data_IF_476685701917
#
_entry.id   IF_476685701917
#
_cell.length_a   1.000
_cell.length_b   1.000
_cell.length_c   1.000
_cell.angle_alpha   90.00
_cell.angle_beta   90.00
_cell.angle_gamma   90.00
#
_symmetry.space_group_name_H-M   'P 1'
#
loop_
_entity.id
_entity.type
_entity.pdbx_description
1 polymer ?
#
# COMPACT_ATOMS: atom_id res chain seq x y z
N UNK A 1 18.51 14.97 -6.90
CA UNK A 1 18.90 14.16 -6.44
C UNK A 1 20.33 13.89 -6.36
N UNK A 2 21.06 13.68 -5.08
CA UNK A 2 22.55 13.50 -4.90
C UNK A 2 23.05 12.21 -5.64
N UNK A 3 24.01 12.16 -6.61
CA UNK A 3 24.59 10.77 -6.96
C UNK A 3 25.99 10.72 -6.17
N UNK A 4 25.84 9.52 -5.35
CA UNK A 4 27.40 9.03 -4.68
C UNK A 4 27.98 7.93 -5.04
N UNK A 5 29.46 8.01 -5.55
CA UNK A 5 30.11 7.16 -6.09
C UNK A 5 31.24 6.56 -4.84
N UNK A 6 31.51 5.77 -4.55
CA UNK A 6 32.83 5.24 -3.46
C UNK A 6 33.63 5.69 -3.49
N UNK A 7 33.91 6.63 -2.65
CA UNK A 7 35.78 7.14 -3.03
C UNK A 7 35.62 8.43 -4.10
N UNK A 8 34.97 9.11 -4.54
CA UNK A 8 34.75 10.34 -5.61
C UNK A 8 33.32 11.13 -4.79
N UNK A 9 33.53 12.41 -5.14
CA UNK A 9 32.80 13.38 -4.53
C UNK A 9 31.19 13.65 -4.94
N UNK A 10 30.08 13.47 -4.87
CA UNK A 10 28.76 13.24 -4.81
C UNK A 10 28.91 14.71 -5.85
N UNK A 11 27.63 14.53 -6.97
CA UNK A 11 27.11 15.42 -7.38
C UNK A 11 25.48 15.35 -7.50
N UNK A 12 25.15 16.30 -8.02
CA UNK A 12 24.02 16.37 -8.40
C UNK A 12 23.26 15.90 -9.90
N UNK A 13 22.51 15.47 -9.84
CA UNK A 13 22.00 15.01 -11.02
C UNK A 13 20.41 14.96 -11.12
N UNK A 14 19.77 14.80 -12.44
CA UNK A 14 18.29 14.80 -12.55
C UNK A 14 18.21 13.42 -12.66
N UNK A 15 17.64 12.43 -12.38
CA UNK A 15 17.51 10.87 -12.86
C UNK A 15 16.33 10.73 -13.61
N UNK A 16 16.64 10.63 -14.71
CA UNK A 16 15.31 9.88 -15.92
C UNK A 16 15.21 8.30 -15.87
N UNK A 17 14.94 7.82 -14.90
CA UNK A 17 14.95 6.70 -14.82
C UNK A 17 13.62 5.61 -14.58
N UNK A 18 13.81 4.24 -14.71
CA UNK A 18 12.30 3.22 -14.30
C UNK A 18 12.98 2.37 -14.06
N UNK A 19 12.83 1.88 -12.92
CA UNK A 19 13.33 0.71 -12.27
C UNK A 19 12.42 -0.28 -12.13
N UNK A 20 13.05 -2.02 -12.76
CA UNK A 20 13.18 -2.90 -12.68
C UNK A 20 13.57 -3.87 -11.81
N UNK A 21 12.70 -4.33 -10.69
CA UNK A 21 12.89 -4.96 -9.76
C UNK A 21 12.75 -6.35 -9.74
N UNK A 22 13.31 -7.48 -9.62
CA UNK A 22 13.53 -8.89 -9.29
C UNK A 22 13.29 -9.07 -7.61
N UNK A 23 12.63 -9.88 -7.72
CA UNK A 23 12.61 -10.44 -6.04
C UNK A 23 11.52 -11.72 -5.85
N UNK A 24 11.56 -12.19 -4.72
CA UNK A 24 10.25 -13.36 -4.54
C UNK A 24 9.51 -12.78 -3.46
N UNK A 25 9.08 -11.74 -3.36
CA UNK A 25 8.44 -11.10 -2.01
C UNK A 25 7.71 -9.58 -2.89
N UNK A 26 6.86 -8.75 -2.18
CA UNK A 26 6.30 -7.33 -2.45
C UNK A 26 7.77 -6.69 -2.35
N UNK A 27 7.71 -5.26 -3.46
CA UNK A 27 8.76 -4.45 -2.64
C UNK A 27 7.91 -2.99 -2.10
N UNK A 28 8.45 -3.12 -0.74
CA UNK A 28 8.19 -2.17 -0.03
C UNK A 28 8.90 -1.16 0.60
N UNK A 29 8.35 0.19 0.60
CA UNK A 29 8.94 0.95 1.27
C UNK A 29 9.30 1.34 2.42
N UNK A 30 10.14 1.12 3.32
CA UNK A 30 10.22 1.16 4.85
C UNK A 30 9.38 2.39 5.45
N UNK A 31 9.87 3.70 4.60
CA UNK A 31 9.33 4.70 4.94
C UNK A 31 7.98 5.79 4.08
N UNK A 32 8.03 4.97 2.89
CA UNK A 32 6.46 5.34 1.89
C UNK A 32 5.92 4.23 1.93
N UNK A 33 4.71 4.71 2.39
CA UNK A 33 3.67 3.64 2.15
C UNK A 33 2.41 4.63 1.75
N UNK A 34 2.72 5.66 1.15
CA UNK A 34 1.76 6.13 0.68
C UNK A 34 1.10 5.99 -0.78
N UNK A 35 -0.18 6.16 -1.05
CA UNK A 35 -0.51 6.19 -2.45
C UNK A 35 0.04 6.66 -3.89
N UNK A 36 0.68 7.43 -3.44
CA UNK A 36 1.64 7.95 -4.58
C UNK A 36 3.19 6.93 -4.69
N UNK A 37 3.35 6.24 -3.79
CA UNK A 37 4.11 5.34 -3.83
C UNK A 37 3.94 3.69 -4.76
N UNK A 38 2.64 3.72 -4.22
CA UNK A 38 1.70 2.34 -4.44
C UNK A 38 1.21 2.46 -6.17
N UNK A 39 0.87 3.49 -6.56
CA UNK A 39 0.37 4.14 -8.17
C UNK A 39 1.48 3.91 -9.21
N UNK A 40 3.00 4.03 -8.77
CA UNK A 40 3.60 4.28 -9.21
C UNK A 40 4.28 2.77 -9.50
N UNK A 41 3.87 1.87 -9.26
CA UNK A 41 4.49 0.39 -9.38
C UNK A 41 3.71 -0.44 -10.45
N UNK A 42 3.92 -1.42 -11.15
CA UNK A 42 3.79 -2.26 -11.69
C UNK A 42 3.73 -3.88 -11.36
N UNK A 43 3.06 -4.52 -11.11
CA UNK A 43 3.14 -5.38 -10.45
C UNK A 43 2.99 -6.87 -11.19
N UNK A 44 4.38 -7.28 -11.51
CA UNK A 44 3.73 -8.54 -12.59
C UNK A 44 4.44 -10.33 -11.59
N UNK A 45 3.28 -10.75 -11.51
CA UNK A 45 3.82 -12.28 -10.80
C UNK A 45 3.96 -13.25 -11.73
N UNK A 46 5.09 -14.10 -11.77
CA UNK A 46 5.12 -15.30 -12.68
C UNK A 46 4.07 -15.92 -12.08
N UNK A 47 4.28 -17.52 -13.07
CA UNK A 47 3.20 -18.92 -12.85
C UNK A 47 4.05 -19.38 -12.14
N UNK A 48 3.25 -20.21 -11.22
CA UNK A 48 4.28 -20.90 -10.56
C UNK A 48 4.82 -22.08 -11.66
N UNK A 49 5.75 -23.18 -10.75
CA UNK A 49 6.78 -23.85 -11.66
C UNK A 49 6.01 -24.92 -11.51
N UNK A 50 5.54 -25.44 -13.20
CA UNK A 50 4.89 -26.70 -13.03
C UNK A 50 5.82 -27.57 -12.40
N UNK A 51 4.43 -28.45 -12.46
CA UNK A 51 4.86 -29.87 -11.94
C UNK A 51 5.80 -30.39 -13.05
N UNK A 52 7.11 -31.38 -12.62
CA UNK A 52 8.27 -32.08 -13.28
C UNK A 52 8.94 -31.23 -14.05
N UNK A 53 8.89 -29.65 -14.11
CA UNK A 53 9.88 -28.78 -14.61
C UNK A 53 11.23 -29.07 -14.15
N UNK A 54 12.11 -29.31 -15.16
CA UNK A 54 13.67 -29.29 -14.93
C UNK A 54 14.07 -28.19 -15.45
N UNK A 55 14.64 -27.41 -14.47
CA UNK A 55 15.62 -26.23 -14.94
C UNK A 55 16.94 -26.30 -16.05
N UNK A 56 16.59 -25.52 -17.06
CA UNK A 56 18.18 -25.38 -17.94
C UNK A 56 18.75 -24.85 -17.63
N UNK A 57 19.93 -25.21 -17.98
CA UNK A 57 21.07 -24.62 -17.21
C UNK A 57 21.79 -23.73 -18.69
N UNK A 58 21.21 -23.73 -19.37
CA UNK A 58 21.78 -23.27 -20.76
C UNK A 58 20.36 -22.22 -21.14
N UNK A 59 19.41 -21.83 -20.74
CA UNK A 59 18.15 -20.98 -20.84
C UNK A 59 18.66 -19.50 -21.31
N UNK A 60 20.04 -18.76 -21.02
CA UNK A 60 20.59 -17.55 -21.72
C UNK A 60 21.26 -17.88 -22.50
N UNK A 61 22.22 -18.58 -22.77
CA UNK A 61 22.65 -18.87 -24.04
C UNK A 61 21.59 -19.07 -25.73
N UNK A 62 20.49 -19.75 -25.09
CA UNK A 62 19.10 -20.06 -26.09
C UNK A 62 18.62 -18.86 -26.13
N UNK A 63 18.46 -17.69 -25.36
CA UNK A 63 17.54 -16.26 -25.40
C UNK A 63 18.76 -15.15 -25.75
N UNK A 64 20.16 -15.53 -26.32
CA UNK A 64 21.20 -14.96 -26.76
C UNK A 64 21.24 -15.21 -28.06
N UNK A 65 20.74 -16.30 -28.47
CA UNK A 65 20.44 -16.95 -29.78
C UNK A 65 19.21 -16.41 -30.08
N UNK A 66 18.50 -15.84 -29.84
CA UNK A 66 17.22 -15.36 -30.04
C UNK A 66 17.27 -14.19 -29.76
N UNK A 67 18.17 -13.46 -29.61
CA UNK A 67 17.91 -11.97 -29.48
C UNK A 67 17.46 -11.00 -30.09
N UNK A 68 17.28 -11.33 -31.20
CA UNK A 68 16.36 -10.38 -32.51
C UNK A 68 14.90 -10.48 -32.82
N UNK A 69 14.23 -11.96 -32.36
CA UNK A 69 13.20 -12.07 -32.16
C UNK A 69 12.50 -11.91 -30.79
N UNK A 70 13.31 -11.75 -29.60
CA UNK A 70 13.13 -11.16 -28.37
C UNK A 70 12.82 -9.71 -28.52
N UNK A 71 14.08 -8.91 -29.16
CA UNK A 71 14.08 -7.15 -29.52
C UNK A 71 12.75 -7.02 -30.61
N UNK A 72 12.00 -7.94 -31.46
CA UNK A 72 10.73 -7.43 -32.34
C UNK A 72 9.53 -7.32 -31.67
N UNK A 73 9.83 -8.62 -29.94
CA UNK A 73 8.49 -8.33 -29.90
C UNK A 73 8.38 -7.21 -28.83
N UNK A 74 9.94 -6.43 -28.36
CA UNK A 74 9.90 -5.58 -27.15
C UNK A 74 9.46 -4.43 -28.34
N UNK A 75 9.39 -4.32 -30.22
CA UNK A 75 9.37 -3.14 -30.28
C UNK A 75 7.69 -3.33 -30.43
N UNK A 76 7.37 -4.57 -30.68
CA UNK A 76 5.91 -4.52 -30.77
C UNK A 76 5.09 -4.23 -29.71
N UNK A 77 5.40 -4.23 -28.43
CA UNK A 77 4.83 -3.19 -26.96
C UNK A 77 5.50 -2.18 -27.14
N UNK A 78 6.59 -1.41 -27.69
CA UNK A 78 6.58 -0.32 -27.59
C UNK A 78 5.40 0.54 -29.05
N UNK A 79 4.92 -0.19 -29.81
CA UNK A 79 3.99 0.43 -30.84
C UNK A 79 2.90 0.36 -30.22
N UNK A 80 2.57 -0.38 -29.42
CA UNK A 80 1.26 -0.01 -28.55
C UNK A 80 1.44 0.65 -27.47
N UNK A 81 2.36 0.63 -26.74
CA UNK A 81 2.22 1.76 -25.56
C UNK A 81 2.19 3.49 -26.55
N UNK A 82 2.58 3.59 -27.51
CA UNK A 82 2.75 4.74 -28.14
C UNK A 82 1.26 4.95 -28.75
N UNK A 83 0.61 3.81 -29.33
CA UNK A 83 -0.21 4.12 -29.89
C UNK A 83 -1.67 4.25 -28.96
N UNK A 84 -1.16 3.95 -27.63
CA UNK A 84 -2.01 4.02 -26.69
C UNK A 84 -1.47 5.25 -25.46
N UNK A 85 -1.11 6.74 -26.62
CA UNK A 85 -0.25 7.78 -25.51
C UNK A 85 0.09 7.82 -24.10
N UNK A 86 1.30 6.59 -24.73
CA UNK A 86 2.17 6.48 -23.47
C UNK A 86 1.79 5.64 -21.94
N UNK A 87 0.08 5.49 -22.27
CA UNK A 87 -0.77 5.07 -20.94
C UNK A 87 0.01 3.10 -21.07
N UNK A 88 0.49 2.78 -20.02
CA UNK A 88 0.22 1.43 -19.87
C UNK A 88 -1.07 0.32 -19.63
N UNK A 89 -1.36 -0.21 -20.24
CA UNK A 89 -2.76 -1.07 -20.11
C UNK A 89 -2.22 -1.95 -19.02
N UNK A 90 -3.14 -2.23 -17.66
CA UNK A 90 -2.74 -2.97 -16.69
C UNK A 90 -3.92 -3.62 -16.72
N UNK A 91 -3.46 -4.83 -16.37
CA UNK A 91 -4.04 -6.37 -16.66
C UNK A 91 -4.77 -6.09 -15.12
N UNK A 92 -5.96 -6.86 -14.95
CA UNK A 92 -6.69 -6.78 -13.41
C UNK A 92 -5.67 -7.66 -12.43
N UNK A 93 -4.91 -8.80 -13.03
CA UNK A 93 -4.02 -9.56 -11.95
C UNK A 93 -3.03 -8.93 -11.87
N UNK A 94 -2.44 -7.26 -12.32
CA UNK A 94 -1.44 -6.66 -11.75
C UNK A 94 -2.33 -5.43 -10.33
N UNK A 95 -3.73 -5.11 -11.17
CA UNK A 95 -4.32 -4.57 -10.14
C UNK A 95 -4.48 -5.59 -8.96
N UNK A 96 -4.99 -6.78 -8.79
CA UNK A 96 -5.30 -7.57 -7.53
C UNK A 96 -3.62 -7.79 -6.79
N UNK A 97 -2.78 -7.80 -7.79
CA UNK A 97 -1.11 -8.24 -7.15
C UNK A 97 -0.95 -7.03 -5.93
N UNK A 98 -1.05 -5.56 -7.22
CA UNK A 98 -1.27 -3.92 -5.62
C UNK A 98 -1.97 -3.80 -5.00
N UNK A 99 -3.37 -4.32 -5.17
CA UNK A 99 -3.58 -4.30 -4.03
C UNK A 99 -3.80 -5.26 -2.58
N UNK A 100 -3.32 -6.36 -3.22
CA UNK A 100 -2.59 -7.36 -1.56
C UNK A 100 -1.36 -6.76 -1.24
N UNK A 101 -0.82 -6.11 -1.85
CA UNK A 101 0.71 -5.20 -1.17
C UNK A 101 0.41 -4.32 -0.30
N UNK A 102 -0.45 -3.14 -1.18
CA UNK A 102 -1.25 -1.95 0.14
C UNK A 102 -2.47 -2.61 1.20
N UNK A 103 -2.81 -4.06 0.87
CA UNK A 103 -3.32 -4.13 2.04
C UNK A 103 -2.16 -5.06 3.27
N UNK A 104 -1.20 -5.46 2.69
CA UNK A 104 -0.56 -6.44 3.43
C UNK A 104 0.73 -5.34 3.88
N UNK A 105 0.57 -3.93 3.21
CA UNK A 105 1.66 -3.55 4.21
C UNK A 105 1.16 -2.36 4.36
N UNK A 106 -0.27 -2.13 5.11
CA UNK A 106 -1.46 -1.62 5.58
C UNK A 106 -2.32 -1.60 6.57
N UNK A 107 -1.69 -2.12 7.91
CA UNK A 107 -2.34 -2.89 9.04
C UNK A 107 -3.30 -1.99 9.73
N UNK A 108 -3.51 -0.90 9.28
CA UNK A 108 -4.65 0.04 9.37
C UNK A 108 -6.10 -0.36 9.32
N UNK A 109 -6.17 -1.08 7.45
CA UNK A 109 -7.36 -2.06 7.17
C UNK A 109 -7.57 -3.04 8.04
N UNK A 110 -6.78 -4.09 8.80
CA UNK A 110 -7.27 -5.17 8.88
C UNK A 110 -7.38 -4.76 10.54
N UNK A 111 -7.04 -3.23 11.00
CA UNK A 111 -7.44 -3.04 12.81
C UNK A 111 -8.77 -2.68 12.32
N UNK A 112 -9.54 -1.55 11.04
CA UNK A 112 -10.77 -1.55 10.78
C UNK A 112 -11.90 -2.24 10.60
N UNK A 113 -11.06 -3.72 10.28
CA UNK A 113 -11.92 -4.96 9.74
C UNK A 113 -11.68 -5.85 11.39
N UNK A 114 -11.02 -5.34 12.18
CA UNK A 114 -10.63 -6.60 13.56
C UNK A 114 -12.05 -6.07 14.45
N UNK A 115 -12.74 -7.02 15.03
CA UNK A 115 -13.56 -7.26 16.12
C UNK A 115 -13.15 -6.91 17.84
N UNK A 116 -13.91 -6.05 18.35
CA UNK A 116 -13.49 -5.92 19.47
C UNK A 116 -12.80 -4.21 19.85
N UNK A 117 -12.16 -3.78 18.59
CA UNK A 117 -12.01 -1.85 19.05
C UNK A 117 -12.53 -1.11 18.53
N UNK A 118 -14.04 -1.58 17.68
CA UNK A 118 -14.71 -0.61 16.88
C UNK A 118 -16.07 -1.35 16.62
N UNK A 119 -17.25 0.05 17.39
CA UNK A 119 -18.41 -0.42 16.50
C UNK A 119 -19.12 1.00 15.37
N UNK A 120 -19.50 0.02 14.08
CA UNK A 120 -19.83 1.52 13.12
C UNK A 120 -21.61 1.22 13.19
N UNK A 121 -21.92 2.46 13.50
CA UNK A 121 -23.36 2.92 13.34
C UNK A 121 -23.43 4.29 13.30
N UNK A 122 -24.37 4.33 12.58
CA UNK A 122 -24.75 5.71 11.49
C UNK A 122 -24.71 6.81 12.79
N UNK A 123 -25.73 6.44 14.00
CA UNK A 123 -25.20 7.79 15.17
C UNK A 123 -24.01 7.75 16.33
N UNK A 124 -23.16 6.87 16.05
CA UNK A 124 -22.18 6.81 16.37
C UNK A 124 -20.64 7.95 16.14
N UNK A 125 -19.50 8.15 16.77
CA UNK A 125 -18.64 8.81 16.37
C UNK A 125 -17.50 9.13 17.60
N UNK A 126 -16.44 9.36 16.49
CA UNK A 126 -15.27 8.92 17.43
C UNK A 126 -13.93 10.60 16.98
N UNK A 127 -13.45 11.06 17.83
CA UNK A 127 -12.25 11.87 17.39
C UNK A 127 -11.19 10.97 16.63
N UNK A 128 -10.64 11.38 15.87
CA UNK A 128 -9.41 11.12 15.49
C UNK A 128 -8.35 10.31 16.18
N UNK A 129 -8.07 10.86 17.68
CA UNK A 129 -7.20 10.76 18.38
C UNK A 129 -7.69 9.63 19.00
N UNK A 130 -9.18 9.20 19.33
CA UNK A 130 -9.31 7.75 20.20
C UNK A 130 -9.23 6.91 19.43
N UNK A 131 -9.58 6.84 17.87
CA UNK A 131 -9.40 6.04 16.67
C UNK A 131 -7.98 5.60 16.38
N UNK A 132 -7.14 6.80 17.26
CA UNK A 132 -5.24 6.21 16.91
C UNK A 132 -5.11 5.67 18.23
N UNK A 133 -5.76 5.74 19.23
CA UNK A 133 -5.38 5.04 20.30
C UNK A 133 -5.66 3.55 20.41
N UNK A 134 -7.33 3.56 20.34
CA UNK A 134 -7.29 2.13 19.65
C UNK A 134 -6.60 1.51 18.48
N UNK A 135 -6.30 2.22 17.60
CA UNK A 135 -5.55 1.47 16.66
C UNK A 135 -3.69 1.16 17.26
N UNK A 136 -3.34 1.94 17.81
CA UNK A 136 -2.24 1.22 18.55
C UNK A 136 -2.26 0.20 19.59
N UNK A 137 -3.19 0.04 20.96
CA UNK A 137 -3.56 -1.00 21.61
C UNK A 137 -3.95 -2.48 20.53
N UNK A 138 -4.69 -2.18 19.54
CA UNK A 138 -4.70 -3.49 18.62
C UNK A 138 -3.45 -3.54 17.54
N UNK A 139 -2.35 -2.55 17.76
CA UNK A 139 -1.13 -2.66 17.01
C UNK A 139 -0.28 -3.79 18.45
N UNK A 140 -0.27 -3.40 19.42
CA UNK A 140 0.18 -4.14 20.34
C UNK A 140 0.14 -5.52 20.92
N UNK A 141 -1.45 -6.03 20.19
CA UNK A 141 -2.20 -6.89 20.97
C UNK A 141 -1.81 -7.90 19.74
N UNK A 142 -1.53 -7.16 18.50
CA UNK A 142 -1.31 -8.24 17.45
C UNK A 142 0.14 -8.42 17.10
N UNK A 143 1.15 -7.75 17.54
CA UNK A 143 2.67 -7.25 17.84
C UNK A 143 3.39 -6.78 16.39
N UNK A 144 1.84 -5.49 15.95
CA UNK A 144 2.16 -4.98 14.50
C UNK A 144 3.11 -3.46 14.96
N UNK A 145 3.80 -3.26 13.93
CA UNK A 145 4.07 -1.50 14.44
C UNK A 145 3.22 -1.16 13.79
N UNK A 146 2.77 0.72 14.98
CA UNK A 146 1.85 1.31 14.59
C UNK A 146 2.43 2.93 14.00
N UNK A 147 1.78 2.93 12.89
CA UNK A 147 2.05 4.03 11.87
C UNK A 147 2.17 5.51 13.01
N UNK A 148 2.31 6.45 12.56
CA UNK A 148 2.48 7.71 13.16
C UNK A 148 0.98 8.28 12.84
N UNK A 149 0.33 9.00 13.91
CA UNK A 149 -0.81 9.40 13.78
C UNK A 149 -1.51 10.52 12.73
N UNK A 150 -0.34 10.55 11.92
CA UNK A 150 -0.22 11.53 10.42
C UNK A 150 -0.43 10.65 9.56
N UNK A 151 -0.16 9.87 9.48
CA UNK A 151 0.04 8.77 8.56
C UNK A 151 -1.37 7.71 8.33
N UNK A 152 -2.06 7.92 9.61
CA UNK A 152 -3.14 7.24 10.09
C UNK A 152 -4.49 7.89 9.79
N UNK A 153 -4.44 9.25 10.37
CA UNK A 153 -5.09 10.08 9.60
C UNK A 153 -5.79 10.53 8.50
N UNK A 154 -4.21 10.94 7.89
CA UNK A 154 -4.31 10.53 6.27
C UNK A 154 -4.83 9.11 5.21
N UNK A 155 -4.67 8.44 6.50
CA UNK A 155 -5.35 7.08 5.57
C UNK A 155 -6.87 7.16 5.51
N UNK A 156 -6.73 6.49 7.15
CA UNK A 156 -8.54 7.39 7.31
C UNK A 156 -9.30 7.98 6.30
N UNK A 157 -9.27 9.32 5.93
CA UNK A 157 -8.97 10.37 5.19
C UNK A 157 -9.48 9.98 3.76
N UNK A 158 -8.58 9.24 3.16
CA UNK A 158 -8.97 8.57 2.05
C UNK A 158 -9.42 7.49 2.07
N UNK A 159 -9.74 6.66 2.97
CA UNK A 159 -10.63 5.53 2.90
C UNK A 159 -12.00 5.70 3.29
N UNK A 160 -12.16 6.85 4.49
CA UNK A 160 -13.17 7.04 4.52
C UNK A 160 -14.44 6.57 4.02
N UNK A 161 -14.80 6.72 3.23
CA UNK A 161 -15.89 6.10 2.17
C UNK A 161 -16.45 4.96 1.81
N UNK A 162 -15.15 4.01 1.90
CA UNK A 162 -15.42 2.24 1.74
C UNK A 162 -15.58 1.95 3.12
N UNK A 163 -15.49 2.98 4.33
CA UNK A 163 -15.65 2.05 5.76
C UNK A 163 -17.14 3.20 6.04
N UNK A 164 -17.86 3.70 4.90
CA UNK A 164 -18.93 4.88 5.31
C UNK A 164 -19.09 6.01 6.64
N UNK A 165 -17.70 6.12 6.76
CA UNK A 165 -16.90 7.47 7.70
C UNK A 165 -17.53 8.76 7.27
N UNK A 166 -17.55 9.59 7.61
CA UNK A 166 -17.98 10.54 7.67
C UNK A 166 -17.47 11.67 7.88
N UNK A 167 -16.53 12.24 7.76
CA UNK A 167 -15.40 13.55 8.78
C UNK A 167 -16.13 14.23 9.14
N UNK A 168 -16.06 14.57 10.45
CA UNK A 168 -16.58 16.03 11.45
C UNK A 168 -15.71 16.48 12.09
N UNK A 169 -15.76 18.04 12.12
CA UNK A 169 -14.46 18.64 12.61
C UNK A 169 -15.36 19.00 13.84
N UNK A 170 -17.03 18.60 14.32
CA UNK A 170 -17.31 18.82 15.28
C UNK A 170 -17.45 18.08 16.93
N UNK A 171 -16.54 17.06 16.82
CA UNK A 171 -16.68 15.83 17.73
C UNK A 171 -16.19 16.52 19.42
N UNK A 172 -17.11 16.21 20.03
CA UNK A 172 -16.73 16.65 21.23
C UNK A 172 -16.23 15.62 22.14
N UNK A 173 -14.94 15.63 22.73
CA UNK A 173 -14.14 14.98 23.65
C UNK A 173 -14.43 15.17 24.86
N UNK A 174 -14.94 15.37 25.39
CA UNK A 174 -15.18 15.74 27.13
C UNK A 174 -14.94 16.80 27.90
N UNK A 175 -15.67 17.56 28.50
CA UNK A 175 -15.44 18.96 29.19
C UNK A 175 -15.49 19.82 27.69
N UNK A 176 -16.25 19.32 26.49
CA UNK A 176 -16.74 20.76 25.87
C UNK A 176 -15.47 21.02 24.53
N UNK A 177 -14.87 20.35 24.71
CA UNK A 177 -13.85 20.50 23.65
C UNK A 177 -13.70 19.90 22.34
N UNK A 178 -13.93 20.64 21.50
CA UNK A 178 -14.06 20.46 19.98
C UNK A 178 -12.51 19.84 19.50
N UNK A 179 -12.98 18.55 18.48
CA UNK A 179 -12.06 18.00 17.54
C UNK A 179 -12.33 17.25 16.58
N UNK A 180 -11.31 17.12 15.61
CA UNK A 180 -11.35 16.60 14.72
C UNK A 180 -12.33 14.91 14.74
N UNK A 181 -12.73 14.60 14.20
CA UNK A 181 -13.07 13.09 13.82
C UNK A 181 -13.75 12.07 12.63
N UNK A 182 -14.94 11.42 12.97
CA UNK A 182 -15.27 10.46 11.86
C UNK A 182 -16.99 10.47 12.19
N UNK A 183 -18.01 10.84 11.83
CA UNK A 183 -19.24 9.62 12.49
C UNK A 183 -19.63 8.44 11.98
N UNK A 184 -19.87 8.17 12.66
CA UNK A 184 -19.97 6.37 11.84
C UNK A 184 -19.50 4.95 12.02
N UNK A 185 -18.78 5.31 12.96
CA UNK A 185 -17.88 4.54 13.92
C UNK A 185 -17.41 4.98 15.88
N UNK A 186 -17.65 4.17 16.55
CA UNK A 186 -17.24 4.05 18.02
C UNK A 186 -16.23 3.32 18.38
N UNK A 187 -15.61 4.16 19.31
CA UNK A 187 -14.20 2.85 19.94
C UNK A 187 -14.91 2.36 20.98
N UNK A 188 -14.99 1.12 21.30
CA UNK A 188 -15.52 -0.33 22.21
C UNK A 188 -14.53 0.46 23.70
N UNK A 189 -14.73 0.77 24.67
CA UNK A 189 -14.64 1.11 26.04
C UNK A 189 -14.46 -0.31 26.49
N UNK A 190 -12.81 -1.27 26.58
CA UNK A 190 -12.86 -2.08 27.24
C UNK A 190 -12.88 -2.10 28.53
N UNK A 191 -12.86 -0.89 29.42
CA UNK A 191 -12.52 -0.65 30.65
C UNK A 191 -14.20 -0.44 30.88
N UNK A 192 -15.29 -0.50 30.14
CA UNK A 192 -16.57 -0.18 30.95
C UNK A 192 -17.34 -1.63 31.54
N UNK A 193 -17.38 -1.98 33.12
CA UNK A 193 -17.97 -2.77 32.72
C UNK A 193 -19.65 -3.57 32.63
N UNK A 194 -20.13 -2.29 32.48
CA UNK A 194 -21.68 -2.62 31.77
C UNK A 194 -22.17 -3.24 30.28
N UNK A 195 -20.82 -3.36 29.53
CA UNK A 195 -21.05 -4.18 28.28
C UNK A 195 -20.82 -5.73 28.28
N UNK A 196 -21.96 -6.17 29.36
CA UNK A 196 -22.27 -7.35 28.96
C UNK A 196 -23.37 -7.89 29.04
#
# INVERSE_FOLDING_TARGET
>A
MDVERKGIQSYQSLLYVRFLCFGNGALTALHDRSDGFFRRQIVITTKDKPEGRVDDPYLVEKMIAEKEGIFLWCLEGLKRLVANDYRFIISERSKDNINAIVKDANNILEFLASEGYLTFHEDSKAATSDLYTAYKEWCEDNAENALSLKSFANFLSQYAENWHLVPDNNIYRGKGKRCRGYRGVEVIDHDNPFLE
#
